data_IF_042983872579
#
_entry.id   IF_042983872579
#
_cell.length_a   1.000
_cell.length_b   1.000
_cell.length_c   1.000
_cell.angle_alpha   90.00
_cell.angle_beta   90.00
_cell.angle_gamma   90.00
#
_symmetry.space_group_name_H-M   'P 1'
#
loop_
_entity.id
_entity.type
_entity.pdbx_description
1 polymer ?
#
# COMPACT_ATOMS: atom_id res chain seq x y z
N UNK A 1 16.48 6.76 8.21
CA UNK A 1 15.23 6.32 8.06
C UNK A 1 14.78 6.42 6.55
N UNK A 2 14.64 7.61 6.55
CA UNK A 2 13.80 8.29 4.99
C UNK A 2 14.60 8.04 3.73
N UNK A 3 15.95 7.77 3.30
CA UNK A 3 16.65 7.79 2.69
C UNK A 3 16.12 6.06 2.15
N UNK A 4 16.47 5.32 2.84
CA UNK A 4 16.05 3.79 2.47
C UNK A 4 14.69 3.69 1.52
N UNK A 5 14.16 4.23 2.16
CA UNK A 5 12.08 4.23 1.63
C UNK A 5 12.48 5.06 0.23
N UNK A 6 12.77 6.56 -0.54
CA UNK A 6 12.92 6.83 -1.55
C UNK A 6 14.24 5.57 -2.60
N UNK A 7 15.31 5.64 -1.80
CA UNK A 7 15.62 4.09 -2.96
C UNK A 7 15.28 2.81 -3.24
N UNK A 8 14.34 2.44 -2.15
CA UNK A 8 13.60 1.06 -2.67
C UNK A 8 12.23 1.60 -4.19
N UNK A 9 11.73 2.93 -3.51
CA UNK A 9 10.83 3.17 -5.00
C UNK A 9 11.52 3.58 -5.78
N UNK A 10 13.07 4.20 -6.39
CA UNK A 10 13.81 3.80 -7.51
C UNK A 10 13.67 2.86 -7.80
N UNK A 11 14.58 1.86 -7.32
CA UNK A 11 14.45 0.56 -7.83
C UNK A 11 13.83 -0.38 -7.94
N UNK A 12 12.38 0.10 -7.90
CA UNK A 12 11.36 -1.18 -8.15
C UNK A 12 11.51 -0.27 -9.49
N UNK A 13 11.14 1.30 -9.65
CA UNK A 13 10.62 1.49 -10.84
C UNK A 13 11.68 1.16 -12.09
N UNK A 14 13.34 1.54 -11.66
CA UNK A 14 13.86 0.85 -12.46
C UNK A 14 13.85 -1.05 -12.72
N UNK A 15 13.11 -1.49 -12.02
CA UNK A 15 12.88 -3.07 -12.26
C UNK A 15 12.44 -2.95 -13.20
N UNK A 16 11.07 -2.28 -12.95
CA UNK A 16 10.09 -2.36 -13.96
C UNK A 16 10.64 -1.82 -15.42
N UNK A 17 10.87 -0.59 -15.45
CA UNK A 17 11.16 -0.38 -16.76
C UNK A 17 12.44 -1.73 -17.70
N UNK A 18 13.52 -2.33 -17.09
CA UNK A 18 13.98 -3.30 -17.45
C UNK A 18 13.14 -4.29 -17.84
N UNK A 19 12.38 -4.82 -16.76
CA UNK A 19 11.53 -6.25 -17.12
C UNK A 19 10.49 -5.56 -19.03
N UNK A 20 10.01 -4.57 -18.56
CA UNK A 20 9.01 -4.35 -19.64
C UNK A 20 9.65 -4.16 -20.82
N UNK A 21 10.92 -3.01 -20.81
CA UNK A 21 11.43 -3.13 -22.09
C UNK A 21 12.39 -4.04 -22.74
N UNK A 22 12.52 -5.09 -21.58
CA UNK A 22 12.98 -6.87 -22.42
C UNK A 22 12.16 -7.46 -22.94
N UNK A 23 10.99 -7.27 -22.03
CA UNK A 23 9.51 -8.55 -22.71
C UNK A 23 9.42 -8.01 -24.14
N UNK A 24 9.59 -6.31 -24.12
CA UNK A 24 8.49 -5.48 -25.57
C UNK A 24 9.71 -6.18 -26.65
N UNK A 25 11.36 -5.85 -26.51
CA UNK A 25 12.19 -6.32 -27.37
C UNK A 25 12.19 -8.01 -27.53
N UNK A 26 11.75 -8.45 -26.93
CA UNK A 26 11.95 -10.24 -27.23
C UNK A 26 10.31 -10.51 -28.35
N UNK A 27 9.32 -9.50 -27.74
CA UNK A 27 7.89 -9.50 -28.62
C UNK A 27 8.10 -8.95 -29.82
N UNK A 28 8.87 -7.75 -30.27
CA UNK A 28 9.03 -7.24 -31.28
C UNK A 28 10.26 -8.49 -32.23
N UNK A 29 10.79 -8.87 -31.87
CA UNK A 29 11.65 -9.69 -32.59
C UNK A 29 11.15 -10.98 -33.00
N UNK A 30 9.94 -11.21 -32.08
CA UNK A 30 8.99 -12.25 -32.40
C UNK A 30 8.55 -11.94 -33.89
N UNK A 31 7.64 -10.89 -33.23
CA UNK A 31 6.75 -10.43 -34.62
C UNK A 31 7.59 -9.82 -35.95
N UNK A 32 9.09 -9.52 -35.48
CA UNK A 32 9.81 -8.91 -37.05
C UNK A 32 9.54 -10.70 -37.70
N UNK A 33 9.92 -11.77 -36.88
CA UNK A 33 10.40 -13.14 -37.53
C UNK A 33 9.06 -13.51 -37.93
N UNK A 34 8.05 -13.60 -37.40
CA UNK A 34 6.37 -14.11 -37.89
C UNK A 34 6.13 -13.04 -39.30
N UNK A 35 6.19 -12.02 -39.03
CA UNK A 35 5.36 -11.29 -40.39
C UNK A 35 7.24 -11.76 -41.77
N UNK A 36 7.76 -11.26 -41.45
CA UNK A 36 8.95 -11.98 -42.41
C UNK A 36 8.52 -13.22 -43.34
N UNK A 37 8.52 -14.42 -42.04
CA UNK A 37 8.19 -15.73 -42.60
C UNK A 37 6.89 -15.57 -43.45
N UNK A 38 5.75 -15.14 -43.16
CA UNK A 38 4.18 -14.50 -43.55
C UNK A 38 4.73 -14.33 -45.19
N UNK A 39 5.27 -13.02 -45.34
CA UNK A 39 6.05 -12.22 -46.14
C UNK A 39 6.65 -13.65 -47.41
N UNK A 40 7.73 -14.01 -46.29
CA UNK A 40 8.19 -15.32 -47.39
C UNK A 40 7.61 -16.37 -47.98
N UNK A 41 6.53 -16.04 -47.51
CA UNK A 41 5.53 -17.83 -48.18
C UNK A 41 4.58 -16.99 -49.50
N UNK A 42 3.62 -15.89 -49.02
CA UNK A 42 3.66 -15.05 -49.91
C UNK A 42 3.97 -14.74 -51.19
N UNK A 43 5.57 -14.28 -51.19
CA UNK A 43 6.37 -14.26 -52.33
C UNK A 43 6.99 -15.65 -52.81
N UNK A 44 7.25 -16.63 -51.94
CA UNK A 44 7.55 -18.22 -52.68
C UNK A 44 6.19 -19.15 -53.42
N UNK A 45 5.24 -18.98 -52.64
CA UNK A 45 3.35 -18.88 -53.62
C UNK A 45 3.53 -17.89 -55.05
N UNK A 46 3.74 -16.45 -55.15
CA UNK A 46 3.58 -15.78 -56.02
C UNK A 46 4.57 -16.36 -57.00
N UNK A 47 5.80 -16.37 -56.80
CA UNK A 47 7.33 -16.52 -57.82
C UNK A 47 6.85 -18.34 -58.05
N UNK A 48 6.07 -19.20 -57.50
CA UNK A 48 5.90 -20.56 -57.96
C UNK A 48 4.69 -20.58 -58.59
N UNK A 49 3.86 -19.64 -58.69
CA UNK A 49 2.82 -19.62 -59.75
C UNK A 49 3.46 -18.29 -61.40
N UNK A 50 4.41 -18.07 -60.70
CA UNK A 50 4.76 -16.95 -61.92
C UNK A 50 6.63 -17.85 -62.36
N UNK A 51 6.37 -18.89 -62.17
CA UNK A 51 7.78 -20.01 -62.35
C UNK A 51 7.85 -20.68 -63.64
N UNK A 52 6.77 -20.96 -64.49
CA UNK A 52 6.64 -21.10 -65.84
C UNK A 52 6.90 -20.11 -66.30
N UNK A 53 6.73 -18.93 -66.52
CA UNK A 53 6.98 -17.74 -67.52
C UNK A 53 8.55 -17.22 -66.99
N UNK A 54 8.94 -17.67 -65.52
CA UNK A 54 10.27 -16.54 -65.61
C UNK A 54 11.74 -17.43 -66.48
N UNK A 55 12.35 -17.01 -67.00
CA UNK A 55 13.71 -17.63 -68.22
C UNK A 55 14.55 -18.00 -67.26
N UNK A 56 14.95 -18.72 -65.99
CA UNK A 56 15.32 -19.05 -65.23
C UNK A 56 16.45 -19.95 -66.22
N UNK A 57 17.96 -19.64 -65.89
CA UNK A 57 19.12 -20.98 -66.71
C UNK A 57 18.61 -22.20 -66.02
N UNK A 58 18.60 -23.41 -66.70
CA UNK A 58 18.19 -24.90 -66.63
C UNK A 58 19.25 -25.68 -66.80
N UNK A 59 20.26 -26.04 -66.38
CA UNK A 59 21.35 -26.38 -66.51
C UNK A 59 21.24 -27.92 -67.29
N UNK A 60 20.24 -28.67 -67.14
CA UNK A 60 19.82 -29.85 -67.29
C UNK A 60 18.96 -29.73 -69.38
N UNK A 61 19.09 -28.45 -69.49
CA UNK A 61 18.59 -28.60 -70.76
C UNK A 61 19.77 -27.68 -71.87
N UNK A 62 20.71 -27.09 -71.32
CA UNK A 62 21.23 -26.32 -71.57
C UNK A 62 21.25 -24.83 -71.93
N UNK A 63 19.96 -24.47 -71.28
CA UNK A 63 19.25 -23.18 -71.28
C UNK A 63 20.16 -22.22 -70.54
N UNK A 64 20.91 -21.21 -71.04
CA UNK A 64 21.44 -20.35 -70.16
C UNK A 64 20.64 -19.34 -69.68
N UNK A 65 19.17 -18.98 -69.60
CA UNK A 65 17.84 -18.21 -69.00
C UNK A 65 18.35 -17.09 -69.66
N UNK A 66 17.34 -15.85 -69.60
CA UNK A 66 17.23 -14.30 -69.66
C UNK A 66 17.86 -13.64 -68.20
N UNK A 67 18.90 -13.11 -67.89
CA UNK A 67 19.56 -12.69 -66.92
C UNK A 67 18.80 -11.27 -66.83
N UNK A 68 18.54 -10.46 -68.02
CA UNK A 68 17.70 -9.03 -67.79
C UNK A 68 16.22 -8.69 -67.74
N UNK A 69 15.73 -10.27 -68.18
CA UNK A 69 14.37 -10.14 -68.11
C UNK A 69 13.98 -10.38 -66.31
N UNK A 70 14.77 -11.60 -65.44
CA UNK A 70 14.76 -11.70 -64.30
C UNK A 70 14.92 -10.99 -63.32
N UNK A 71 16.41 -10.01 -63.96
CA UNK A 71 16.43 -8.65 -63.00
C UNK A 71 15.06 -7.75 -62.91
N UNK A 72 14.46 -7.31 -64.30
CA UNK A 72 13.32 -6.96 -64.51
C UNK A 72 12.61 -7.13 -63.48
N UNK A 73 11.77 -8.58 -63.81
CA UNK A 73 10.77 -9.23 -62.96
C UNK A 73 11.63 -8.91 -60.97
N UNK A 74 12.46 -8.87 -60.48
CA UNK A 74 12.83 -8.72 -59.74
C UNK A 74 12.58 -7.37 -58.89
N UNK A 75 12.82 -6.12 -59.79
CA UNK A 75 12.27 -4.61 -59.14
C UNK A 75 11.22 -4.53 -59.51
N UNK A 76 10.03 -5.28 -60.07
CA UNK A 76 8.81 -4.84 -60.13
C UNK A 76 8.36 -5.90 -58.98
N UNK A 77 8.65 -6.88 -58.38
CA UNK A 77 8.17 -7.20 -57.01
C UNK A 77 8.97 -6.48 -56.06
N UNK A 78 10.17 -6.79 -55.94
CA UNK A 78 10.32 -5.12 -54.93
C UNK A 78 9.75 -4.17 -54.59
N UNK A 79 9.34 -3.51 -55.72
CA UNK A 79 8.44 -2.62 -56.07
C UNK A 79 6.98 -2.75 -55.29
N UNK A 80 6.44 -3.87 -55.56
CA UNK A 80 5.10 -4.42 -54.75
C UNK A 80 5.26 -4.28 -53.55
N UNK A 81 7.10 -5.54 -53.23
CA UNK A 81 7.00 -5.21 -51.66
C UNK A 81 6.93 -4.33 -50.69
N UNK A 82 7.85 -3.26 -51.49
CA UNK A 82 8.25 -2.05 -50.46
C UNK A 82 6.75 -1.11 -50.68
N UNK A 83 5.96 -1.54 -51.85
CA UNK A 83 4.59 -0.45 -51.54
C UNK A 83 3.57 -1.58 -50.55
N UNK A 84 3.62 -2.61 -49.96
CA UNK A 84 3.14 -3.17 -48.80
C UNK A 84 3.73 -3.21 -47.66
N UNK A 85 4.73 -2.43 -47.61
CA UNK A 85 5.55 -2.34 -46.31
C UNK A 85 6.14 -3.75 -45.73
N UNK A 86 6.91 -4.88 -46.82
CA UNK A 86 7.31 -6.11 -46.77
C UNK A 86 8.47 -5.87 -45.65
N UNK A 87 8.85 -6.89 -45.08
CA UNK A 87 9.80 -6.97 -44.23
C UNK A 87 10.89 -7.56 -45.09
N UNK A 88 10.92 -8.00 -46.15
CA UNK A 88 11.58 -8.96 -47.02
C UNK A 88 11.75 -8.40 -48.52
N UNK A 89 13.10 -8.27 -48.88
CA UNK A 89 13.79 -7.81 -49.98
C UNK A 89 14.18 -8.97 -50.92
N UNK A 90 13.87 -9.06 -52.23
CA UNK A 90 14.28 -10.32 -53.10
C UNK A 90 15.31 -9.62 -53.93
N UNK A 91 16.59 -10.41 -53.89
CA UNK A 91 17.32 -10.17 -53.91
C UNK A 91 18.09 -11.27 -55.45
N UNK A 92 17.78 -12.55 -55.43
CA UNK A 92 17.96 -13.35 -56.36
C UNK A 92 17.03 -14.44 -56.51
N UNK A 93 16.99 -15.02 -57.58
CA UNK A 93 16.44 -16.04 -58.11
C UNK A 93 17.20 -17.34 -59.47
N UNK A 94 17.61 -18.30 -58.51
CA UNK A 94 18.31 -18.91 -59.89
C UNK A 94 17.95 -20.28 -59.49
N UNK A 95 18.01 -21.41 -60.63
CA UNK A 95 18.21 -22.55 -60.89
C UNK A 95 19.04 -23.71 -60.12
N UNK A 96 20.15 -23.02 -59.40
CA UNK A 96 20.96 -24.37 -59.11
C UNK A 96 21.43 -23.62 -57.63
N UNK A 97 21.94 -24.87 -56.67
CA UNK A 97 22.13 -24.79 -55.31
C UNK A 97 23.35 -23.54 -55.35
N UNK A 98 23.30 -22.61 -54.86
CA UNK A 98 24.89 -21.42 -54.22
C UNK A 98 25.60 -22.54 -53.21
N UNK A 99 26.86 -23.02 -53.88
CA UNK A 99 27.60 -23.50 -52.55
C UNK A 99 27.47 -22.39 -51.37
N UNK A 100 27.21 -22.43 -50.13
CA UNK A 100 27.13 -21.50 -48.76
C UNK A 100 28.12 -20.67 -48.60
N UNK A 101 28.34 -19.79 -49.23
CA UNK A 101 28.85 -18.60 -48.50
C UNK A 101 28.01 -17.85 -47.21
N UNK A 102 28.50 -17.62 -46.03
CA UNK A 102 27.79 -16.97 -45.31
C UNK A 102 27.87 -15.65 -45.44
N UNK A 103 26.92 -15.17 -45.98
CA UNK A 103 26.66 -14.27 -46.54
C UNK A 103 25.13 -13.97 -46.15
N UNK A 104 25.10 -12.41 -45.27
CA UNK A 104 23.78 -11.78 -44.62
C UNK A 104 22.36 -12.16 -45.27
N UNK A 105 21.77 -13.05 -46.76
CA UNK A 105 21.36 -13.39 -47.09
C UNK A 105 20.47 -14.80 -46.92
N UNK A 106 19.29 -14.96 -46.54
CA UNK A 106 18.51 -16.06 -46.42
C UNK A 106 18.44 -16.75 -47.81
N UNK A 107 18.28 -18.01 -47.36
CA UNK A 107 18.10 -19.14 -48.75
C UNK A 107 16.50 -19.92 -48.89
N UNK A 108 15.63 -19.83 -49.21
CA UNK A 108 14.22 -20.27 -49.07
C UNK A 108 14.22 -21.29 -50.88
N UNK A 109 14.09 -22.84 -50.70
CA UNK A 109 13.93 -23.30 -52.05
C UNK A 109 12.74 -23.88 -52.19
N UNK A 110 12.31 -23.52 -53.32
CA UNK A 110 11.18 -23.77 -54.12
C UNK A 110 11.49 -25.50 -55.17
N UNK A 111 11.14 -26.34 -54.80
CA UNK A 111 10.66 -27.75 -55.21
C UNK A 111 9.46 -28.04 -55.91
N UNK A 112 9.59 -27.70 -57.34
CA UNK A 112 8.66 -28.15 -58.01
C UNK A 112 8.48 -29.79 -58.92
N UNK A 113 7.87 -30.64 -59.35
CA UNK A 113 8.30 -31.78 -60.01
C UNK A 113 9.41 -32.33 -60.96
N UNK A 114 9.89 -30.84 -61.83
CA UNK A 114 10.66 -30.77 -62.71
C UNK A 114 11.95 -29.92 -62.63
N UNK A 115 11.89 -28.67 -61.32
CA UNK A 115 12.46 -27.72 -61.61
C UNK A 115 13.25 -27.79 -59.55
N UNK A 116 14.04 -27.24 -59.87
CA UNK A 116 14.46 -26.70 -58.43
C UNK A 116 14.77 -25.06 -58.16
N UNK A 117 14.45 -24.12 -56.95
CA UNK A 117 14.65 -22.98 -58.06
C UNK A 117 14.91 -22.52 -56.21
N UNK A 118 16.19 -21.38 -56.32
CA UNK A 118 16.88 -21.12 -54.68
C UNK A 118 16.08 -19.42 -54.99
N UNK A 119 15.35 -19.09 -54.16
CA UNK A 119 15.53 -17.87 -53.77
C UNK A 119 16.52 -17.10 -52.82
N UNK A 120 17.19 -16.04 -52.94
CA UNK A 120 17.51 -15.42 -52.06
C UNK A 120 16.85 -13.95 -51.85
N UNK A 121 16.72 -13.83 -50.36
CA UNK A 121 15.89 -12.78 -50.10
C UNK A 121 17.13 -12.07 -48.30
N UNK A 122 16.79 -10.66 -48.19
CA UNK A 122 16.70 -9.87 -47.04
C UNK A 122 15.97 -9.49 -46.50
N UNK A 123 16.41 -9.59 -44.63
CA UNK A 123 15.04 -9.47 -44.42
C UNK A 123 15.37 -8.05 -43.26
N UNK A 124 14.37 -7.05 -43.22
CA UNK A 124 14.88 -5.79 -42.43
C UNK A 124 14.37 -5.95 -41.63
N UNK A 125 15.33 -6.22 -40.31
CA UNK A 125 15.63 -5.99 -39.00
C UNK A 125 15.54 -5.00 -38.07
N UNK A 126 14.87 -3.48 -39.06
CA UNK A 126 14.69 -2.31 -38.45
C UNK A 126 13.50 -2.16 -37.20
N UNK A 127 13.84 -2.04 -36.09
CA UNK A 127 12.95 -1.55 -35.43
C UNK A 127 12.77 0.12 -35.16
N UNK A 128 11.32 0.56 -35.35
CA UNK A 128 10.99 1.99 -35.21
C UNK A 128 11.27 1.78 -33.28
N UNK A 129 12.11 3.23 -33.30
CA UNK A 129 12.94 3.71 -32.18
C UNK A 129 11.44 4.26 -31.29
N UNK A 130 10.45 4.22 -31.91
CA UNK A 130 9.88 5.51 -31.74
C UNK A 130 8.60 4.34 -30.53
N UNK A 131 8.65 2.84 -30.81
CA UNK A 131 7.61 1.87 -30.25
C UNK A 131 8.42 1.81 -29.17
N UNK A 132 9.57 2.03 -29.01
CA UNK A 132 9.92 1.95 -27.55
C UNK A 132 9.45 3.13 -26.01
N UNK A 133 9.12 3.59 -26.59
CA UNK A 133 8.03 5.00 -25.92
C UNK A 133 6.94 3.60 -25.12
N UNK A 134 6.37 2.90 -25.46
CA UNK A 134 5.20 2.09 -25.02
C UNK A 134 5.48 1.62 -23.54
N UNK A 135 6.76 1.17 -23.74
CA UNK A 135 7.14 -0.11 -22.71
C UNK A 135 7.27 1.17 -21.55
N UNK A 136 7.52 2.42 -21.90
CA UNK A 136 8.34 3.07 -20.45
C UNK A 136 6.93 3.67 -19.84
N UNK A 137 6.07 3.98 -21.02
CA UNK A 137 4.40 5.07 -20.37
C UNK A 137 3.91 3.63 -19.77
N UNK A 138 3.81 2.09 -20.15
CA UNK A 138 3.38 1.29 -19.51
C UNK A 138 3.70 0.87 -18.08
N UNK A 139 5.27 1.26 -17.83
CA UNK A 139 5.64 0.98 -16.97
C UNK A 139 5.39 2.09 -15.40
N UNK A 140 5.23 3.19 -16.53
CA UNK A 140 5.34 4.57 -15.05
C UNK A 140 3.83 4.75 -14.77
N UNK A 141 2.97 3.95 -15.95
CA UNK A 141 1.47 4.13 -15.55
C UNK A 141 1.21 2.90 -13.92
N UNK A 142 1.88 1.51 -14.14
CA UNK A 142 1.79 0.64 -13.16
C UNK A 142 2.58 0.96 -12.23
N UNK A 143 4.22 2.01 -12.16
CA UNK A 143 4.43 2.65 -10.94
C UNK A 143 3.56 3.28 -10.25
N UNK A 144 2.54 4.18 -10.73
CA UNK A 144 2.02 5.51 -10.36
C UNK A 144 0.74 4.33 -9.67
N UNK A 145 0.28 3.25 -10.14
CA UNK A 145 -0.58 2.77 -9.49
C UNK A 145 -0.31 1.97 -8.45
N UNK A 146 1.01 1.47 -8.38
CA UNK A 146 1.81 0.89 -6.94
C UNK A 146 2.15 2.23 -6.02
N UNK A 147 2.36 3.27 -6.81
CA UNK A 147 2.68 4.16 -5.50
C UNK A 147 0.88 4.67 -5.16
N UNK A 148 0.01 4.81 -5.59
CA UNK A 148 -1.29 4.53 -4.90
C UNK A 148 -1.59 3.90 -3.84
N UNK A 149 -1.25 2.23 -4.44
CA UNK A 149 -1.52 1.98 -3.10
C UNK A 149 -1.16 1.56 -2.62
N UNK A 150 0.16 2.36 -2.61
CA UNK A 150 1.60 2.03 -1.19
C UNK A 150 0.84 3.34 -0.39
N UNK A 151 0.89 4.40 -0.95
CA UNK A 151 0.01 5.34 0.00
C UNK A 151 -1.28 5.64 0.36
N UNK A 152 -2.34 4.92 -0.23
CA UNK A 152 -3.36 4.31 0.39
C UNK A 152 -2.87 3.37 1.79
N UNK A 153 -2.38 2.23 1.52
CA UNK A 153 -2.19 1.65 2.63
C UNK A 153 -1.15 2.15 3.64
N UNK A 154 -0.28 3.06 3.55
CA UNK A 154 -0.24 3.79 4.32
C UNK A 154 -1.26 4.85 4.88
N UNK A 155 -1.64 5.80 4.44
CA UNK A 155 -3.19 5.99 5.44
C UNK A 155 -3.82 5.21 5.42
N UNK A 156 -4.23 4.21 5.40
CA UNK A 156 -5.02 3.05 5.92
C UNK A 156 -4.06 2.77 7.55
N UNK A 157 -2.77 2.40 7.48
CA UNK A 157 -2.16 2.41 8.60
C UNK A 157 -2.23 3.53 9.24
N UNK A 158 -1.79 4.64 8.81
CA UNK A 158 -1.76 5.51 9.92
C UNK A 158 -3.11 5.74 10.48
N UNK A 159 -4.39 5.69 9.85
CA UNK A 159 -5.71 5.95 9.84
C UNK A 159 -6.09 4.04 11.22
N UNK A 160 -5.29 3.55 11.11
CA UNK A 160 -5.25 2.31 12.30
C UNK A 160 -5.16 2.41 13.05
N UNK A 161 -3.72 2.79 13.17
CA UNK A 161 -2.84 3.69 14.25
C UNK A 161 -3.31 4.96 15.14
N UNK A 162 -3.75 5.81 14.07
CA UNK A 162 -4.67 6.80 15.04
C UNK A 162 -5.98 6.32 15.29
N UNK A 163 -6.43 5.11 14.99
CA UNK A 163 -7.87 4.79 15.48
C UNK A 163 -7.52 3.56 17.04
N UNK A 164 -5.95 2.87 16.50
CA UNK A 164 -5.35 2.27 17.59
C UNK A 164 -4.94 3.48 19.14
N UNK A 165 -4.66 4.59 18.37
CA UNK A 165 -5.12 5.62 19.38
C UNK A 165 -5.60 6.06 20.07
N UNK A 166 -6.92 6.24 19.36
CA UNK A 166 -8.66 6.66 19.46
C UNK A 166 -8.98 5.35 20.56
N UNK A 167 -8.79 4.00 20.30
CA UNK A 167 -9.31 2.60 20.83
C UNK A 167 -8.09 2.39 22.22
N UNK A 168 -7.55 3.10 22.62
CA UNK A 168 -6.83 3.12 23.93
C UNK A 168 -8.30 2.87 25.18
N UNK A 169 -8.32 2.22 25.63
CA UNK A 169 -9.78 2.22 26.35
C UNK A 169 -9.89 3.15 27.42
N UNK A 170 -11.08 3.91 26.85
CA UNK A 170 -10.99 4.60 27.71
C UNK A 170 -12.22 4.78 29.25
N UNK A 171 -11.81 5.00 30.28
CA UNK A 171 -12.28 4.76 31.98
C UNK A 171 -13.70 5.52 31.42
N UNK A 172 -14.45 4.76 31.93
CA UNK A 172 -15.98 4.89 31.51
C UNK A 172 -16.45 5.03 33.33
N UNK A 173 -16.72 6.22 33.44
CA UNK A 173 -17.52 6.63 34.67
C UNK A 173 -19.01 6.94 35.05
N UNK A 174 -19.83 5.80 35.06
CA UNK A 174 -21.37 6.06 35.14
C UNK A 174 -22.37 6.11 35.85
N UNK A 175 -22.46 7.17 36.36
CA UNK A 175 -23.76 7.76 36.99
C UNK A 175 -24.61 7.16 37.57
N UNK A 176 -25.51 6.69 35.98
CA UNK A 176 -26.98 6.05 36.33
C UNK A 176 -26.87 4.21 37.29
N UNK A 177 -25.56 3.53 36.50
CA UNK A 177 -25.29 2.36 37.31
C UNK A 177 -24.74 2.49 38.34
N UNK A 178 -23.76 3.97 38.59
CA UNK A 178 -22.49 3.73 39.91
C UNK A 178 -21.44 2.81 39.28
N UNK A 179 -21.12 2.85 38.46
CA UNK A 179 -19.84 1.98 37.78
C UNK A 179 -18.93 2.28 36.96
N UNK A 180 -17.31 1.73 37.53
CA UNK A 180 -16.39 2.12 36.78
C UNK A 180 -15.87 1.10 35.77
N UNK A 181 -15.62 1.17 34.72
CA UNK A 181 -14.96 -0.01 33.94
C UNK A 181 -14.44 0.50 32.68
N UNK A 182 -13.94 -0.18 31.98
CA UNK A 182 -12.85 0.11 30.83
C UNK A 182 -14.04 0.17 29.23
N UNK A 183 -13.84 1.08 28.45
CA UNK A 183 -14.78 1.24 27.25
C UNK A 183 -14.38 -0.32 26.43
N UNK A 184 -13.32 -0.81 26.41
CA UNK A 184 -13.04 -2.09 25.75
C UNK A 184 -13.35 -3.50 26.76
N UNK A 185 -14.16 -3.20 27.49
CA UNK A 185 -14.28 -4.20 28.16
C UNK A 185 -15.78 -3.59 29.31
N UNK A 186 -17.12 -4.04 28.40
CA UNK A 186 -18.50 -3.25 29.29
C UNK A 186 -19.34 -4.61 30.54
N UNK A 187 -18.08 -6.02 30.08
CA UNK A 187 -18.65 -6.72 31.17
C UNK A 187 -18.36 -6.83 32.62
N UNK A 188 -16.84 -6.10 32.78
CA UNK A 188 -16.26 -5.90 33.93
C UNK A 188 -16.79 -4.41 34.44
N UNK A 189 -17.83 -5.02 35.32
CA UNK A 189 -18.14 -3.48 36.17
C UNK A 189 -17.74 -3.49 37.22
N UNK A 190 -17.31 -2.66 37.81
CA UNK A 190 -16.55 -2.48 39.58
C UNK A 190 -17.81 -1.09 40.01
N UNK A 191 -18.19 -1.74 41.10
CA UNK A 191 -19.76 -0.50 41.52
C UNK A 191 -18.56 0.35 42.60
N UNK A 192 -19.10 1.83 42.93
CA UNK A 192 -18.04 2.48 43.71
C UNK A 192 -19.21 2.84 44.65
N UNK A 193 -19.04 3.35 45.66
CA UNK A 193 -19.82 3.94 46.39
C UNK A 193 -19.85 5.41 46.10
N UNK A 194 -21.31 6.47 46.53
CA UNK A 194 -21.68 7.60 45.77
C UNK A 194 -20.40 8.29 46.38
N UNK A 195 -19.79 8.65 47.62
CA UNK A 195 -18.78 9.43 47.86
C UNK A 195 -17.53 9.26 47.33
N UNK A 196 -16.76 8.07 46.84
CA UNK A 196 -15.87 7.72 45.99
C UNK A 196 -16.02 8.34 44.50
N UNK A 197 -17.04 7.82 44.19
CA UNK A 197 -17.43 7.44 43.04
C UNK A 197 -17.36 9.51 42.38
N UNK A 198 -18.55 10.42 43.52
CA UNK A 198 -18.52 11.77 42.78
C UNK A 198 -16.96 12.18 42.70
N UNK A 199 -16.15 12.09 43.73
CA UNK A 199 -14.64 12.38 44.26
C UNK A 199 -13.99 12.60 43.27
N UNK A 200 -13.98 11.14 42.72
CA UNK A 200 -12.81 10.74 41.41
C UNK A 200 -13.50 11.50 40.61
N UNK A 201 -14.39 11.72 39.99
CA UNK A 201 -14.90 12.35 38.56
C UNK A 201 -14.72 13.35 39.15
N UNK A 202 -15.17 14.25 40.02
CA UNK A 202 -14.38 15.90 40.56
C UNK A 202 -12.85 15.47 40.55
N UNK A 203 -12.41 14.78 40.82
CA UNK A 203 -10.80 14.61 40.54
C UNK A 203 -9.80 14.82 39.25
N UNK A 204 -10.81 14.53 38.31
CA UNK A 204 -10.62 14.04 37.11
C UNK A 204 -10.53 15.63 36.32
N UNK A 205 -12.08 16.08 36.41
CA UNK A 205 -12.06 17.14 35.86
C UNK A 205 -11.38 18.32 36.69
N UNK A 206 -10.92 18.05 37.86
CA UNK A 206 -10.56 19.44 38.72
C UNK A 206 -8.75 19.00 37.97
N UNK A 207 -8.16 18.26 38.45
CA UNK A 207 -7.26 18.08 37.82
C UNK A 207 -6.74 18.43 36.05
N UNK A 208 -7.42 17.85 35.12
CA UNK A 208 -7.47 18.43 33.84
C UNK A 208 -7.57 19.96 33.47
N UNK A 209 -8.34 21.13 34.28
CA UNK A 209 -8.11 22.16 34.58
C UNK A 209 -7.11 22.82 35.53
N UNK A 210 -6.31 22.29 36.18
CA UNK A 210 -6.12 22.53 37.15
C UNK A 210 -4.64 21.96 37.12
N UNK A 211 -3.94 21.55 36.48
CA UNK A 211 -2.66 20.35 36.52
C UNK A 211 -1.20 20.87 36.94
N UNK A 212 -1.02 22.02 37.35
CA UNK A 212 0.06 22.43 38.37
C UNK A 212 -0.30 22.33 40.15
N UNK A 213 -1.71 22.02 40.04
CA UNK A 213 -2.08 21.94 41.77
C UNK A 213 -1.68 21.00 42.18
N UNK A 214 -0.88 21.25 43.14
CA UNK A 214 -0.12 20.12 44.51
C UNK A 214 -1.66 19.93 44.95
N UNK A 215 -1.97 18.78 45.37
CA UNK A 215 -3.01 18.29 46.30
C UNK A 215 -2.55 17.44 47.04
N UNK A 216 -2.15 18.11 48.30
CA UNK A 216 -1.71 17.61 49.68
C UNK A 216 -2.79 16.71 50.80
N UNK A 217 -2.51 15.31 50.81
CA UNK A 217 -3.83 14.33 51.39
C UNK A 217 -3.73 15.03 53.00
N UNK A 218 -3.07 15.63 53.52
CA UNK A 218 -3.10 16.13 54.70
C UNK A 218 -3.61 17.61 55.49
N UNK A 219 -4.26 18.29 53.73
CA UNK A 219 -4.51 19.89 53.69
C UNK A 219 -6.01 19.38 53.46
N UNK A 220 -7.05 20.43 53.64
CA UNK A 220 -7.82 20.53 53.27
C UNK A 220 -7.85 20.77 51.76
N UNK A 221 -9.18 20.06 51.37
CA UNK A 221 -9.50 19.66 49.48
C UNK A 221 -9.76 21.09 49.49
N UNK A 222 -9.10 21.24 48.41
CA UNK A 222 -9.53 22.93 47.88
C UNK A 222 -11.20 23.29 47.71
N UNK A 223 -11.28 24.19 47.69
CA UNK A 223 -13.28 24.78 47.75
C UNK A 223 -14.02 24.22 46.23
N UNK A 224 -12.95 24.64 45.45
CA UNK A 224 -13.34 24.55 43.92
C UNK A 224 -13.37 22.68 43.72
N UNK A 225 -12.62 21.29 43.88
CA UNK A 225 -12.57 20.02 43.90
C UNK A 225 -13.87 19.87 44.62
N UNK A 226 -14.43 20.17 45.82
CA UNK A 226 -15.26 20.12 46.88
C UNK A 226 -16.72 20.34 45.90
N UNK A 227 -16.47 21.54 45.45
CA UNK A 227 -17.86 22.25 44.70
C UNK A 227 -17.84 21.39 43.28
N UNK A 228 -17.00 20.88 42.76
CA UNK A 228 -17.31 20.12 41.35
C UNK A 228 -17.72 18.39 41.75
N UNK A 229 -17.57 18.15 43.08
CA UNK A 229 -17.77 16.73 43.21
C UNK A 229 -19.55 16.58 43.73
N UNK A 230 -19.66 18.17 44.49
CA UNK A 230 -20.51 18.42 45.06
C UNK A 230 -22.02 18.46 43.83
N UNK A 231 -21.82 19.10 42.87
CA UNK A 231 -22.20 19.03 41.72
C UNK A 231 -22.77 17.63 41.07
N UNK A 232 -21.68 16.61 41.38
CA UNK A 232 -21.78 15.36 40.37
C UNK A 232 -23.09 14.61 41.96
N UNK A 233 -22.54 15.14 43.30
CA UNK A 233 -23.23 14.02 44.53
C UNK A 233 -24.93 14.65 44.08
N UNK A 234 -25.43 16.55 44.04
CA UNK A 234 -26.41 16.34 43.56
C UNK A 234 -27.10 15.56 41.95
N UNK A 235 -26.25 15.42 41.12
CA UNK A 235 -26.78 14.59 39.75
C UNK A 235 -27.15 13.00 40.79
N UNK A 236 -26.59 12.92 41.28
CA UNK A 236 -26.73 11.13 41.99
C UNK A 236 -27.93 11.21 42.72
N UNK A 237 -28.26 12.57 43.21
CA UNK A 237 -29.70 12.22 44.20
C UNK A 237 -30.77 12.80 42.93
N UNK A 238 -31.09 13.56 42.03
CA UNK A 238 -31.80 13.57 40.60
C UNK A 238 -32.29 12.73 40.18
N UNK A 239 -30.81 11.35 39.96
CA UNK A 239 -31.23 9.95 39.50
C UNK A 239 -31.62 9.06 40.57
N UNK A 240 -32.04 9.87 41.67
CA UNK A 240 -32.23 8.82 42.46
C UNK A 240 -31.79 7.73 43.24
N UNK A 241 -30.23 7.66 43.35
CA UNK A 241 -29.60 6.79 43.93
C UNK A 241 -28.89 7.40 45.06
N UNK A 242 -29.66 8.34 46.06
CA UNK A 242 -29.52 8.39 47.02
C UNK A 242 -30.41 9.83 47.77
N UNK A 243 -31.32 9.84 48.79
CA UNK A 243 -31.81 10.91 49.47
C UNK A 243 -31.17 11.41 50.55
N UNK A 244 -29.82 10.95 50.99
CA UNK A 244 -28.83 11.07 51.81
C UNK A 244 -28.17 12.40 52.20
N UNK A 245 -28.20 13.06 52.96
CA UNK A 245 -27.47 14.03 53.47
C UNK A 245 -26.66 14.40 52.60
N UNK A 246 -26.15 16.24 52.23
CA UNK A 246 -24.67 15.92 51.19
C UNK A 246 -23.50 15.53 52.24
N UNK A 247 -22.37 14.39 51.39
CA UNK A 247 -21.35 13.98 51.95
C UNK A 247 -20.16 15.23 52.65
N UNK A 248 -19.42 15.47 53.48
CA UNK A 248 -18.37 16.14 53.30
C UNK A 248 -16.87 15.44 52.98
N UNK A 249 -16.43 15.96 51.87
CA UNK A 249 -15.52 14.98 50.54
C UNK A 249 -14.28 15.84 51.11
N UNK A 250 -13.81 16.33 52.31
CA UNK A 250 -12.78 16.68 53.05
C UNK A 250 -12.53 15.65 54.41
N UNK A 251 -13.85 14.83 54.87
CA UNK A 251 -13.20 14.49 56.20
C UNK A 251 -13.00 13.24 55.35
N UNK A 252 -11.97 12.22 56.04
CA UNK A 252 -11.77 10.87 55.31
C UNK A 252 -11.82 10.46 54.12
N UNK A 253 -10.98 11.62 53.76
CA UNK A 253 -10.30 11.63 52.61
C UNK A 253 -9.19 10.22 52.21
N UNK A 254 -8.55 10.12 52.99
CA UNK A 254 -7.76 9.06 52.81
C UNK A 254 -8.36 7.46 52.39
N UNK A 255 -9.15 7.23 53.44
CA UNK A 255 -10.39 6.52 52.56
C UNK A 255 -10.86 6.58 51.49
N UNK A 256 -11.66 7.59 51.37
CA UNK A 256 -12.11 7.47 49.96
C UNK A 256 -10.95 7.32 48.44
N UNK A 257 -9.95 8.09 49.13
CA UNK A 257 -8.89 7.49 47.75
C UNK A 257 -8.36 6.01 48.06
N UNK A 258 -8.57 5.35 48.69
CA UNK A 258 -7.99 4.15 49.14
C UNK A 258 -9.25 3.41 48.52
N UNK A 259 -10.70 3.84 48.67
CA UNK A 259 -11.54 2.78 48.07
C UNK A 259 -11.44 3.02 46.14
N UNK A 260 -11.27 4.20 46.02
CA UNK A 260 -11.05 4.43 44.59
C UNK A 260 -9.47 3.82 43.88
N UNK A 261 -8.84 3.26 44.75
CA UNK A 261 -8.28 2.48 44.27
C UNK A 261 -8.02 1.30 43.89
N UNK A 262 -8.61 0.94 45.36
CA UNK A 262 -9.05 -0.38 45.01
C UNK A 262 -9.86 -1.01 43.90
N UNK A 263 -11.04 -0.12 43.51
CA UNK A 263 -11.55 -0.27 42.34
C UNK A 263 -10.89 -0.15 41.28
N UNK A 264 -9.90 0.97 41.18
CA UNK A 264 -9.17 0.87 39.99
C UNK A 264 -7.77 -0.11 39.46
N UNK A 265 -8.26 -0.50 40.61
CA UNK A 265 -7.11 -2.36 40.87
C UNK A 265 -7.59 -3.22 40.08
N UNK A 266 -9.03 -3.55 40.28
CA UNK A 266 -9.92 -4.76 40.01
C UNK A 266 -9.95 -4.21 38.48
N UNK A 267 -10.02 -2.84 37.96
CA UNK A 267 -11.08 -2.14 36.47
C UNK A 267 -9.74 -3.00 36.06
N UNK A 268 -8.47 -2.20 36.41
CA UNK A 268 -7.13 -2.37 35.45
C UNK A 268 -6.36 -3.91 35.95
N UNK A 269 -6.60 -4.71 36.62
CA UNK A 269 -6.02 -5.57 36.44
C UNK A 269 -5.76 -6.69 35.14
N UNK A 270 -6.36 -6.28 34.33
CA UNK A 270 -5.55 -7.14 33.64
C UNK A 270 -4.88 -6.07 32.01
N UNK A 271 -4.81 -5.01 32.41
CA UNK A 271 -4.18 -3.50 31.83
C UNK A 271 -3.19 -2.82 32.67
N UNK A 272 -2.47 -3.31 33.46
CA UNK A 272 -1.75 -2.47 34.42
C UNK A 272 -0.63 -1.35 34.23
N UNK A 273 -0.79 -1.29 32.55
CA UNK A 273 -0.05 0.02 31.94
C UNK A 273 -1.06 1.37 32.04
N UNK A 274 -2.20 1.17 32.29
CA UNK A 274 -3.28 2.27 32.20
C UNK A 274 -3.10 2.46 33.90
N UNK A 275 -2.50 2.17 34.41
CA UNK A 275 -2.68 2.77 36.22
C UNK A 275 -1.91 3.76 36.38
N UNK A 276 -0.97 3.95 35.52
CA UNK A 276 0.13 5.48 35.64
C UNK A 276 -0.29 6.25 35.08
N UNK A 277 -1.48 6.24 34.43
CA UNK A 277 -2.50 7.38 33.92
C UNK A 277 -3.72 7.81 35.01
N UNK A 278 -4.23 6.84 35.61
CA UNK A 278 -5.44 7.19 36.23
C UNK A 278 -5.91 6.87 37.64
N UNK A 279 -4.49 6.41 38.36
CA UNK A 279 -4.59 5.88 39.90
C UNK A 279 -4.11 6.83 40.41
N UNK A 280 -4.70 7.33 41.61
CA UNK A 280 -4.64 8.34 42.39
C UNK A 280 -2.94 8.31 43.04
N UNK A 281 -2.25 9.14 43.38
CA UNK A 281 -0.75 8.41 43.78
C UNK A 281 -1.35 7.94 45.01
N UNK A 282 0.04 6.93 46.17
CA UNK A 282 -0.28 6.80 47.36
C UNK A 282 1.44 7.60 48.03
N UNK A 283 1.43 8.06 48.99
CA UNK A 283 2.21 8.71 49.92
C UNK A 283 3.03 7.27 50.22
N UNK A 284 4.45 7.21 50.03
CA UNK A 284 5.12 6.03 50.43
C UNK A 284 6.28 6.71 51.08
N UNK A 285 6.67 6.00 52.08
CA UNK A 285 7.78 6.39 53.36
C UNK A 285 7.64 7.10 54.39
N UNK A 286 8.30 7.33 55.81
CA UNK A 286 8.39 7.50 56.82
C UNK A 286 7.74 9.30 56.87
N UNK A 287 6.88 9.00 57.20
CA UNK A 287 5.84 10.19 57.73
C UNK A 287 5.33 10.40 56.61
N UNK A 288 3.75 10.06 56.89
CA UNK A 288 2.09 10.40 56.19
C UNK A 288 2.12 11.73 56.04
N UNK A 289 2.60 12.65 56.69
CA UNK A 289 2.98 14.20 56.85
C UNK A 289 3.83 15.06 55.93
N UNK A 290 4.60 14.23 54.92
CA UNK A 290 5.58 14.82 54.32
C UNK A 290 5.24 15.31 53.40
N UNK A 291 5.45 16.81 52.93
CA UNK A 291 4.97 17.84 51.94
C UNK A 291 4.43 17.77 50.99
N UNK A 292 5.24 16.75 50.38
CA UNK A 292 5.74 16.46 48.96
C UNK A 292 4.71 15.42 48.41
N UNK A 293 4.19 14.31 49.18
CA UNK A 293 3.23 13.74 48.46
C UNK A 293 2.18 14.32 48.02
N UNK A 294 1.39 14.25 46.42
CA UNK A 294 0.18 14.87 46.30
C UNK A 294 -0.42 13.78 45.48
N UNK A 295 -1.83 13.69 45.92
CA UNK A 295 -2.39 12.57 45.38
C UNK A 295 -3.54 13.36 43.70
N UNK A 296 -2.96 14.11 43.50
CA UNK A 296 -3.52 14.61 42.36
C UNK A 296 -2.75 13.72 41.28
N UNK A 297 -3.68 13.96 39.93
CA UNK A 297 -3.72 12.91 38.52
C UNK A 297 -2.59 13.91 37.88
N UNK A 298 -1.39 14.17 37.73
CA UNK A 298 -0.32 14.24 36.80
C UNK A 298 -0.18 14.45 35.47
N UNK A 299 -0.93 13.34 34.41
CA UNK A 299 -1.56 13.23 33.35
C UNK A 299 -2.61 12.59 32.43
N UNK A 300 -3.30 13.05 32.63
CA UNK A 300 -4.82 13.27 32.55
C UNK A 300 -5.42 14.31 31.86
N UNK A 301 -6.27 13.76 30.73
CA UNK A 301 -7.20 14.91 30.74
C UNK A 301 -8.81 14.37 30.75
N UNK A 302 -10.01 15.47 30.85
CA UNK A 302 -11.13 14.98 31.11
C UNK A 302 -12.12 13.92 29.64
N UNK A 303 -10.62 14.69 28.62
CA UNK A 303 -11.30 13.68 27.23
C UNK A 303 -11.05 12.20 27.51
N UNK A 304 -10.27 11.87 27.94
CA UNK A 304 -9.87 10.30 28.22
C UNK A 304 -10.63 9.63 29.43
N UNK A 305 -11.72 10.45 29.95
CA UNK A 305 -12.75 9.88 30.80
C UNK A 305 -13.88 9.76 30.00
N UNK A 306 -14.95 8.97 30.17
CA UNK A 306 -16.34 8.79 29.63
C UNK A 306 -17.12 9.02 30.75
N UNK A 307 -17.91 10.19 30.65
CA UNK A 307 -18.78 10.36 32.32
C UNK A 307 -20.07 10.21 31.64
N UNK A 308 -20.87 8.87 31.83
CA UNK A 308 -22.03 9.06 31.61
C UNK A 308 -23.08 9.34 33.00
N UNK A 309 -24.42 9.54 32.35
CA UNK A 309 -25.12 10.51 33.06
C UNK A 309 -25.00 12.18 34.34
N UNK A 310 -23.72 12.34 33.18
CA UNK A 310 -23.76 14.12 33.88
C UNK A 310 -24.51 14.77 33.32
#
# INVERSE_FOLDING_TARGET
>A
MIMKVKHHKVTSFVLLVVTFTLLFSFSQSYVIERDAKSDLSKLATRIALDLEMLPIAEPLFNYSGDQQKVSLYIQEINRVLSAHNSRIVLDDIRSVEPSPKPDHNHVYILESAHKKVVIKYLVNKQHLWISYIAPLIFAYLVWLLYLRSHLKARQNLVKSVTNIESERAKLVLDLNTKCIYLSSDPQQHVQLANKPLCFYIALVEFCDSNADTILNPNKDVPEALVSIANRYFERLTVLGHTVRKKPNFSNSLEKTLSEIRAALDDVFNEHPELKSKYYPPKAYGEGSRSKLHSYGLSNISFSDVDVKGK
#
